data_IF_421164766074
#
_entry.id   IF_421164766074
#
_cell.length_a   1.000
_cell.length_b   1.000
_cell.length_c   1.000
_cell.angle_alpha   90.00
_cell.angle_beta   90.00
_cell.angle_gamma   90.00
#
_symmetry.space_group_name_H-M   'P 1'
#
loop_
_entity.id
_entity.type
_entity.pdbx_description
1 polymer ?
#
# COMPACT_ATOMS: atom_id res chain seq x y z
N UNK A 1 5.64 -19.38 -43.03
CA UNK A 1 6.61 -19.33 -41.99
C UNK A 1 6.30 -20.73 -41.18
N UNK A 2 5.25 -20.54 -40.43
CA UNK A 2 4.77 -21.71 -39.56
C UNK A 2 4.39 -23.45 -40.00
N UNK A 3 4.43 -23.16 -41.59
CA UNK A 3 4.10 -25.24 -41.84
C UNK A 3 5.89 -25.13 -42.36
N UNK A 4 7.01 -24.65 -42.34
CA UNK A 4 8.32 -24.86 -42.32
C UNK A 4 8.69 -25.01 -40.72
N UNK A 5 7.99 -24.59 -39.60
CA UNK A 5 8.75 -25.16 -38.21
C UNK A 5 7.38 -25.19 -37.18
N UNK A 6 6.89 -26.24 -37.57
CA UNK A 6 5.71 -26.53 -36.45
C UNK A 6 5.49 -26.15 -35.41
N UNK A 7 6.86 -25.77 -34.11
CA UNK A 7 7.18 -25.23 -33.17
C UNK A 7 7.25 -23.84 -32.91
N UNK A 8 6.99 -23.14 -33.77
CA UNK A 8 7.01 -22.02 -33.77
C UNK A 8 5.50 -21.43 -33.64
N UNK A 9 4.46 -22.23 -34.28
CA UNK A 9 3.45 -21.85 -34.19
C UNK A 9 2.66 -21.40 -32.47
N UNK A 10 3.04 -22.35 -31.73
CA UNK A 10 2.79 -22.71 -30.30
C UNK A 10 3.38 -21.41 -29.73
N UNK A 11 4.91 -21.14 -29.68
CA UNK A 11 5.36 -19.71 -29.48
C UNK A 11 4.92 -18.89 -30.10
N UNK A 12 4.46 -18.89 -31.04
CA UNK A 12 3.85 -17.26 -31.28
C UNK A 12 2.49 -16.55 -30.68
N UNK A 13 1.45 -18.06 -30.83
CA UNK A 13 0.36 -17.34 -29.80
C UNK A 13 0.53 -17.48 -28.07
N UNK A 14 2.07 -18.28 -27.82
CA UNK A 14 2.01 -17.87 -26.22
C UNK A 14 2.47 -16.53 -26.45
N UNK A 15 3.50 -15.89 -26.53
CA UNK A 15 4.44 -14.35 -26.89
C UNK A 15 2.93 -13.58 -27.29
N UNK A 16 2.27 -13.92 -28.31
CA UNK A 16 0.66 -12.69 -28.26
C UNK A 16 -0.07 -12.42 -27.33
N UNK A 17 -0.29 -13.65 -26.93
CA UNK A 17 -1.22 -13.56 -25.36
C UNK A 17 -0.52 -12.95 -24.71
N UNK A 18 0.96 -13.35 -24.15
CA UNK A 18 1.77 -12.18 -23.07
C UNK A 18 1.68 -11.39 -23.65
N UNK A 19 2.36 -10.58 -24.83
CA UNK A 19 1.82 -9.38 -24.97
C UNK A 19 0.48 -8.30 -25.03
N UNK A 20 -0.43 -8.96 -24.96
CA UNK A 20 -2.19 -8.51 -25.19
C UNK A 20 -2.14 -8.29 -23.68
N UNK A 21 -1.91 -8.93 -22.77
CA UNK A 21 -1.74 -9.43 -21.48
C UNK A 21 -0.88 -8.20 -21.07
N UNK A 22 -0.16 -8.04 -21.47
CA UNK A 22 0.71 -5.97 -21.00
C UNK A 22 0.10 -5.56 -21.25
N UNK A 23 -0.42 -5.24 -22.71
CA UNK A 23 -0.92 -4.40 -23.28
C UNK A 23 -2.38 -3.91 -22.48
N UNK A 24 -2.89 -4.55 -21.66
CA UNK A 24 -4.34 -4.61 -20.96
C UNK A 24 -3.72 -3.74 -19.52
N UNK A 25 -2.45 -4.53 -18.95
CA UNK A 25 -2.34 -4.29 -17.90
C UNK A 25 -1.90 -2.93 -17.93
N UNK A 26 -0.80 -2.59 -18.78
CA UNK A 26 -0.75 -0.83 -18.97
C UNK A 26 -1.84 0.09 -19.42
N UNK A 27 -2.96 0.17 -20.43
CA UNK A 27 -4.35 0.83 -20.21
C UNK A 27 -4.93 0.83 -18.41
N UNK A 28 -4.98 -0.11 -17.86
CA UNK A 28 -5.24 -0.26 -16.66
C UNK A 28 -4.86 1.04 -15.96
N UNK A 29 -3.03 0.51 -15.62
CA UNK A 29 -2.62 1.01 -15.57
C UNK A 29 -2.26 2.76 -15.18
N UNK A 30 -1.96 3.08 -16.89
CA UNK A 30 -2.53 4.52 -17.31
C UNK A 30 -3.90 5.28 -16.72
N UNK A 31 -4.70 4.59 -16.88
CA UNK A 31 -6.40 5.10 -16.82
C UNK A 31 -6.45 5.60 -15.10
N UNK A 32 -5.71 4.41 -14.18
CA UNK A 32 -5.56 5.17 -13.07
C UNK A 32 -4.76 6.31 -12.87
N UNK A 33 -3.41 6.03 -13.09
CA UNK A 33 -2.83 7.55 -12.93
C UNK A 33 -3.52 8.76 -13.32
N UNK A 34 -4.28 7.99 -14.60
CA UNK A 34 -4.58 9.45 -15.34
C UNK A 34 -5.99 10.17 -14.04
N UNK A 35 -6.73 9.11 -13.41
CA UNK A 35 -7.68 9.62 -12.40
C UNK A 35 -6.97 9.66 -11.41
N UNK A 36 -6.09 9.76 -10.57
CA UNK A 36 -4.56 10.50 -9.57
C UNK A 36 -4.72 11.85 -10.12
N UNK A 37 -4.07 11.99 -11.46
CA UNK A 37 -3.66 12.94 -12.16
C UNK A 37 -4.64 13.90 -11.91
N UNK A 38 -6.38 13.51 -11.79
CA UNK A 38 -7.49 14.37 -12.14
C UNK A 38 -7.99 14.61 -10.75
N UNK A 39 -7.07 14.42 -9.47
CA UNK A 39 -7.28 14.23 -8.11
C UNK A 39 -8.56 13.58 -7.88
N UNK A 40 -8.83 12.76 -8.43
CA UNK A 40 -10.31 11.94 -8.22
C UNK A 40 -10.29 11.07 -6.67
N UNK A 41 -11.21 10.96 -6.19
CA UNK A 41 -11.38 10.16 -4.97
C UNK A 41 -10.82 8.68 -5.16
N UNK A 42 -9.93 8.33 -3.94
CA UNK A 42 -9.22 7.22 -4.18
C UNK A 42 -10.24 5.81 -4.33
N UNK A 43 -11.27 5.97 -3.81
CA UNK A 43 -12.12 4.78 -3.72
C UNK A 43 -13.26 5.03 -5.10
N UNK A 44 -13.26 5.91 -6.20
CA UNK A 44 -13.93 6.01 -6.78
C UNK A 44 -12.81 5.25 -7.76
N UNK A 45 -11.71 5.63 -7.96
CA UNK A 45 -10.59 5.07 -8.93
C UNK A 45 -10.57 3.82 -8.85
N UNK A 46 -10.55 3.02 -7.39
CA UNK A 46 -10.30 1.81 -7.21
C UNK A 46 -11.65 0.87 -7.97
N UNK A 47 -12.34 1.82 -7.91
CA UNK A 47 -13.41 0.86 -8.05
C UNK A 47 -13.39 1.04 -9.66
N UNK A 48 -13.50 2.24 -10.28
CA UNK A 48 -13.42 2.24 -11.73
C UNK A 48 -12.74 0.93 -12.18
N UNK A 49 -11.25 1.33 -11.75
CA UNK A 49 -10.40 0.28 -12.25
C UNK A 49 -10.20 -1.26 -11.84
N UNK A 50 -11.47 -1.40 -10.64
CA UNK A 50 -11.65 -2.78 -10.81
C UNK A 50 -12.61 -3.46 -11.79
N UNK A 51 -13.65 -2.65 -12.13
CA UNK A 51 -14.69 -2.79 -12.65
C UNK A 51 -14.29 -3.06 -14.64
N UNK A 52 -13.08 -2.12 -15.00
CA UNK A 52 -12.69 -1.99 -16.56
C UNK A 52 -11.63 -3.54 -16.56
N UNK A 53 -11.09 -3.62 -15.49
CA UNK A 53 -10.23 -4.75 -15.40
C UNK A 53 -11.45 -6.32 -15.76
N UNK A 54 -12.75 -6.21 -15.07
CA UNK A 54 -13.72 -7.38 -15.28
C UNK A 54 -13.93 -7.07 -16.65
N UNK A 55 -14.08 -5.94 -17.30
CA UNK A 55 -15.11 -5.88 -18.36
C UNK A 55 -13.58 -6.91 -19.72
N UNK A 56 -12.44 -5.81 -19.21
CA UNK A 56 -10.80 -6.40 -19.98
C UNK A 56 -10.84 -7.48 -20.07
N UNK A 57 -11.39 -8.82 -18.42
CA UNK A 57 -11.45 -9.91 -18.34
C UNK A 57 -12.31 -10.73 -19.51
N UNK A 58 -13.15 -9.97 -19.59
CA UNK A 58 -14.45 -10.90 -20.11
C UNK A 58 -13.92 -10.95 -21.91
N UNK A 59 -13.51 -9.80 -22.31
CA UNK A 59 -13.13 -9.53 -23.54
C UNK A 59 -12.04 -10.19 -23.79
N UNK A 60 -10.75 -9.79 -23.37
CA UNK A 60 -9.54 -10.38 -23.72
C UNK A 60 -9.30 -11.74 -23.25
N UNK A 61 -9.51 -12.00 -21.87
CA UNK A 61 -9.58 -13.57 -21.63
C UNK A 61 -10.84 -14.52 -20.78
N UNK A 62 -11.51 -14.78 -22.40
CA UNK A 62 -12.47 -15.64 -21.78
C UNK A 62 -12.44 -16.94 -21.49
N UNK A 63 -11.51 -17.50 -21.65
CA UNK A 63 -11.29 -19.11 -21.33
C UNK A 63 -10.64 -19.15 -20.20
N UNK A 64 -9.84 -18.12 -19.60
CA UNK A 64 -9.93 -17.90 -17.60
C UNK A 64 -11.04 -17.61 -16.83
N UNK A 65 -11.70 -16.74 -17.26
CA UNK A 65 -13.23 -15.87 -17.04
C UNK A 65 -14.20 -17.33 -16.77
N UNK A 66 -14.26 -18.32 -17.66
CA UNK A 66 -14.70 -19.58 -18.01
C UNK A 66 -14.29 -20.79 -16.89
N UNK A 67 -12.85 -20.49 -16.85
CA UNK A 67 -12.21 -21.57 -15.84
C UNK A 67 -12.45 -20.68 -14.37
N UNK A 68 -12.37 -20.04 -14.02
CA UNK A 68 -12.54 -19.30 -13.08
C UNK A 68 -14.32 -19.99 -12.52
N UNK A 69 -15.28 -19.44 -13.55
CA UNK A 69 -16.76 -19.62 -13.42
C UNK A 69 -16.85 -20.95 -12.91
N UNK A 70 -15.90 -22.25 -13.87
CA UNK A 70 -16.41 -23.54 -13.35
C UNK A 70 -17.25 -23.91 -14.69
N UNK A 71 -17.44 -23.00 -15.82
CA UNK A 71 -17.90 -22.88 -16.84
C UNK A 71 -17.64 -24.05 -18.10
N UNK A 72 -18.67 -25.02 -19.10
CA UNK A 72 -17.76 -25.35 -20.23
C UNK A 72 -18.11 -24.31 -21.61
N UNK A 73 -19.30 -23.28 -21.25
CA UNK A 73 -19.84 -22.23 -22.37
C UNK A 73 -19.34 -20.77 -21.70
N UNK A 74 -19.27 -20.03 -22.81
CA UNK A 74 -19.40 -18.58 -22.16
C UNK A 74 -20.30 -17.77 -22.84
N UNK A 75 -20.88 -17.71 -21.54
CA UNK A 75 -22.67 -17.15 -21.97
C UNK A 75 -22.78 -15.90 -20.73
N UNK A 76 -23.31 -14.82 -20.79
CA UNK A 76 -23.33 -14.05 -19.38
C UNK A 76 -23.49 -14.20 -18.26
N UNK A 77 -24.02 -15.58 -17.46
CA UNK A 77 -24.04 -15.80 -16.61
C UNK A 77 -22.84 -16.25 -16.00
N UNK A 78 -21.38 -17.17 -16.86
CA UNK A 78 -20.36 -17.47 -16.75
C UNK A 78 -19.34 -16.45 -16.64
N UNK A 79 -19.87 -15.35 -17.70
CA UNK A 79 -18.60 -14.63 -17.40
C UNK A 79 -19.22 -13.36 -16.40
N UNK A 80 -20.03 -13.52 -15.71
CA UNK A 80 -20.71 -12.40 -14.75
C UNK A 80 -20.03 -13.45 -13.20
N UNK A 81 -19.89 -14.86 -13.24
CA UNK A 81 -19.79 -15.32 -12.40
C UNK A 81 -18.30 -15.30 -11.87
N UNK A 82 -17.90 -15.88 -13.12
CA UNK A 82 -16.04 -15.77 -13.29
C UNK A 82 -15.86 -14.78 -12.66
N UNK A 83 -15.82 -13.20 -13.47
CA UNK A 83 -15.02 -12.15 -12.81
C UNK A 83 -15.67 -11.48 -11.70
N UNK A 84 -17.08 -12.29 -11.01
CA UNK A 84 -17.57 -11.92 -9.17
C UNK A 84 -16.47 -13.11 -8.37
N UNK A 85 -16.43 -14.09 -9.03
CA UNK A 85 -15.30 -15.04 -8.35
C UNK A 85 -14.12 -14.36 -8.07
N UNK A 86 -13.30 -14.02 -8.94
CA UNK A 86 -12.59 -13.20 -9.21
C UNK A 86 -11.68 -12.36 -8.56
N UNK A 87 -13.06 -11.36 -8.39
CA UNK A 87 -12.80 -10.46 -7.20
C UNK A 87 -13.25 -10.27 -5.95
N UNK A 88 -13.77 -11.60 -5.39
CA UNK A 88 -14.52 -11.63 -4.36
C UNK A 88 -14.18 -12.93 -3.79
N UNK A 89 -13.60 -13.87 -4.67
CA UNK A 89 -12.88 -15.48 -3.74
C UNK A 89 -11.56 -15.82 -4.28
N UNK A 90 -11.18 -16.82 -3.75
CA UNK A 90 -9.60 -17.07 -4.24
C UNK A 90 -9.80 -17.80 -5.19
N UNK A 91 -8.97 -17.74 -6.46
CA UNK A 91 -8.88 -18.23 -7.48
C UNK A 91 -7.55 -18.53 -7.09
N UNK A 92 -7.15 -19.50 -8.53
CA UNK A 92 -5.71 -20.19 -8.66
C UNK A 92 -5.89 -20.58 -10.07
N UNK A 93 -5.21 -20.28 -11.16
CA UNK A 93 -4.79 -20.32 -12.41
C UNK A 93 -3.13 -21.13 -12.76
N UNK A 94 -3.31 -22.58 -12.99
CA UNK A 94 -2.33 -23.22 -13.34
C UNK A 94 -1.54 -22.72 -14.67
N UNK A 95 -0.60 -22.22 -14.82
CA UNK A 95 0.36 -22.18 -15.78
C UNK A 95 1.09 -22.93 -16.11
N UNK A 96 1.19 -24.22 -15.58
CA UNK A 96 1.67 -25.23 -16.71
C UNK A 96 3.06 -25.59 -16.48
N UNK A 97 3.81 -24.57 -15.41
CA UNK A 97 5.18 -24.72 -15.33
C UNK A 97 4.92 -24.70 -13.85
N UNK A 98 5.72 -26.23 -13.20
CA UNK A 98 5.35 -27.28 -12.20
C UNK A 98 6.02 -25.88 -10.74
N UNK A 99 7.08 -24.87 -11.04
CA UNK A 99 7.88 -24.27 -10.42
C UNK A 99 7.01 -22.76 -9.79
N UNK A 100 6.18 -22.67 -11.27
CA UNK A 100 5.64 -21.41 -10.66
C UNK A 100 4.45 -22.02 -10.06
N UNK A 101 3.74 -22.93 -10.12
CA UNK A 101 2.48 -23.55 -9.96
C UNK A 101 2.25 -24.07 -8.39
N UNK A 102 4.12 -24.79 -7.67
CA UNK A 102 4.50 -24.96 -6.88
C UNK A 102 4.02 -23.65 -5.98
N UNK A 103 4.58 -22.63 -6.25
CA UNK A 103 4.50 -21.33 -5.81
C UNK A 103 3.50 -20.34 -5.69
N UNK A 104 2.37 -21.03 -6.31
CA UNK A 104 1.11 -20.75 -6.62
C UNK A 104 1.11 -19.17 -6.88
N UNK A 105 1.82 -18.71 -7.99
CA UNK A 105 2.16 -17.43 -8.24
C UNK A 105 0.91 -16.66 -9.24
N UNK A 106 -0.14 -17.31 -9.54
CA UNK A 106 -1.36 -16.94 -10.27
C UNK A 106 -2.81 -17.60 -9.25
N UNK A 107 -2.03 -17.18 -7.80
CA UNK A 107 -3.21 -17.26 -6.83
C UNK A 107 -3.66 -15.69 -6.27
N UNK A 108 -5.07 -15.83 -6.27
CA UNK A 108 -5.36 -14.42 -5.67
C UNK A 108 -6.44 -15.03 -4.82
N UNK A 109 -6.47 -13.99 -3.42
CA UNK A 109 -7.24 -14.11 -2.47
C UNK A 109 -8.81 -13.76 -2.25
N UNK A 110 -8.73 -12.72 -3.42
CA UNK A 110 -9.46 -11.54 -3.85
C UNK A 110 -9.65 -10.42 -2.28
N UNK A 111 -11.06 -10.47 -2.59
CA UNK A 111 -11.83 -9.31 -1.43
C UNK A 111 -11.46 -10.17 -0.05
N UNK A 112 -11.94 -11.51 -0.07
CA UNK A 112 -12.40 -12.85 0.64
C UNK A 112 -10.71 -12.69 1.51
N UNK A 113 -9.80 -12.88 0.46
CA UNK A 113 -8.13 -12.82 1.34
C UNK A 113 -7.94 -10.99 2.22
N UNK A 114 -8.49 -10.17 2.15
CA UNK A 114 -8.17 -9.20 2.48
C UNK A 114 -9.05 -8.65 3.97
N UNK A 115 -10.10 -9.82 3.92
CA UNK A 115 -10.87 -9.75 5.51
C UNK A 115 -10.05 -9.44 6.10
N UNK A 116 -9.30 -10.16 7.02
CA UNK A 116 -7.55 -9.97 7.68
C UNK A 116 -7.66 -8.36 8.22
N UNK A 117 -7.52 -7.70 6.56
CA UNK A 117 -6.49 -6.92 6.91
C UNK A 117 -7.37 -5.86 7.04
N UNK A 118 -8.89 -6.21 6.51
CA UNK A 118 -10.03 -5.36 6.92
C UNK A 118 -9.92 -4.61 8.77
N UNK A 119 -10.45 -6.23 9.31
CA UNK A 119 -10.78 -6.39 10.18
C UNK A 119 -9.71 -5.28 11.29
N UNK A 120 -8.50 -5.90 10.88
CA UNK A 120 -7.30 -5.70 11.31
C UNK A 120 -7.12 -3.81 11.85
N UNK A 121 -7.91 -2.91 10.20
CA UNK A 121 -8.38 -1.49 9.96
C UNK A 121 -8.94 -1.67 10.92
N UNK A 122 -10.20 -1.39 11.00
CA UNK A 122 -11.69 -1.70 11.65
C UNK A 122 -11.47 -1.49 13.53
N UNK A 123 -10.97 -2.28 14.01
CA UNK A 123 -10.39 -2.22 15.14
C UNK A 123 -9.89 -1.51 15.28
N UNK A 124 -8.50 -0.79 14.55
CA UNK A 124 -7.19 0.07 15.25
C UNK A 124 -7.52 1.44 15.03
N UNK A 125 -8.96 1.34 13.88
CA UNK A 125 -9.56 2.76 13.93
C UNK A 125 -10.42 3.29 15.26
N UNK A 126 -11.17 1.96 15.46
CA UNK A 126 -11.88 2.00 16.85
C UNK A 126 -11.18 2.63 17.81
N UNK A 127 -9.91 1.69 18.22
CA UNK A 127 -8.87 2.00 19.04
C UNK A 127 -8.59 3.78 19.09
N UNK A 128 -8.24 4.33 17.79
CA UNK A 128 -7.43 5.56 17.72
C UNK A 128 -8.76 6.09 18.41
N UNK A 129 -9.84 5.83 17.78
CA UNK A 129 -10.82 7.04 17.72
C UNK A 129 -11.41 7.13 19.51
N UNK A 130 -11.29 6.07 20.10
CA UNK A 130 -11.35 6.52 21.84
C UNK A 130 -10.35 6.77 22.06
N UNK A 131 -9.08 6.10 21.77
CA UNK A 131 -7.58 6.87 22.32
C UNK A 131 -7.37 8.94 22.27
N UNK A 132 -7.98 9.41 21.26
CA UNK A 132 -8.62 11.04 20.89
C UNK A 132 -9.80 11.35 21.87
N UNK A 133 -10.45 10.83 21.58
CA UNK A 133 -11.91 11.10 22.53
C UNK A 133 -11.62 11.06 24.05
N UNK A 134 -10.64 10.55 24.83
CA UNK A 134 -10.01 10.56 25.72
C UNK A 134 -9.32 11.29 26.30
N UNK A 135 -8.58 11.56 25.05
CA UNK A 135 -7.58 12.63 25.09
C UNK A 135 -5.97 11.66 25.57
N UNK A 136 -5.98 10.68 25.63
CA UNK A 136 -4.71 9.69 26.08
C UNK A 136 -3.42 10.27 25.24
N UNK A 137 -4.47 10.64 23.90
CA UNK A 137 -2.99 11.19 22.79
C UNK A 137 -2.26 12.12 23.21
N UNK A 138 -3.36 13.11 23.58
CA UNK A 138 -3.14 14.52 23.93
C UNK A 138 -1.70 14.61 25.25
N UNK A 139 -2.56 13.97 26.27
CA UNK A 139 -1.44 13.33 27.25
C UNK A 139 -0.09 13.10 26.91
N UNK A 140 0.02 11.95 26.41
CA UNK A 140 0.88 11.29 25.79
C UNK A 140 2.10 12.63 25.13
N UNK A 141 1.21 13.66 24.21
CA UNK A 141 2.22 14.41 23.56
C UNK A 141 2.64 15.12 24.43
N UNK A 142 1.70 15.87 25.51
CA UNK A 142 2.45 17.01 26.18
C UNK A 142 3.69 16.40 26.70
N UNK A 143 4.05 14.80 27.36
CA UNK A 143 5.01 14.44 28.04
C UNK A 143 5.76 14.51 27.11
N UNK A 144 5.93 13.92 26.11
CA UNK A 144 7.26 13.85 25.13
C UNK A 144 7.90 15.25 24.22
N UNK A 145 7.25 16.11 24.15
CA UNK A 145 7.24 17.67 23.75
C UNK A 145 8.01 18.42 25.00
N UNK A 146 7.43 17.57 26.10
CA UNK A 146 9.04 18.43 27.43
C UNK A 146 10.26 17.78 27.66
N UNK A 147 10.66 17.14 26.34
CA UNK A 147 12.32 16.44 26.04
C UNK A 147 12.95 17.00 24.83
N UNK A 148 11.74 17.39 24.08
CA UNK A 148 12.17 18.23 22.84
C UNK A 148 12.31 19.50 22.87
N UNK A 149 13.47 19.89 23.30
CA UNK A 149 13.70 21.23 23.74
C UNK A 149 15.07 21.67 22.27
N UNK A 150 15.39 20.91 21.66
CA UNK A 150 16.32 21.04 20.46
C UNK A 150 15.76 21.09 19.03
N UNK A 151 15.97 21.48 17.90
CA UNK A 151 15.01 21.46 16.57
C UNK A 151 15.69 19.57 16.18
N UNK A 152 16.88 19.17 16.37
CA UNK A 152 17.25 17.99 16.40
C UNK A 152 15.98 16.78 17.66
N UNK A 153 15.75 17.09 18.48
CA UNK A 153 15.34 16.65 19.22
C UNK A 153 13.70 16.32 19.42
N UNK A 154 13.36 17.51 18.23
CA UNK A 154 12.08 18.05 17.91
C UNK A 154 11.67 16.59 16.78
N UNK A 155 12.47 16.72 15.31
CA UNK A 155 12.07 15.35 14.64
C UNK A 155 12.26 13.74 15.22
N UNK A 156 13.55 13.77 16.19
CA UNK A 156 13.87 13.08 16.90
C UNK A 156 12.76 12.02 17.42
N UNK A 157 12.07 13.14 18.12
CA UNK A 157 11.02 12.78 19.35
C UNK A 157 9.41 12.57 18.21
N UNK A 158 9.53 13.17 16.88
CA UNK A 158 8.25 13.16 16.41
C UNK A 158 8.40 11.41 15.29
N UNK A 159 9.78 11.51 15.04
CA UNK A 159 10.22 9.80 13.95
C UNK A 159 10.03 8.73 14.72
N UNK A 160 10.24 9.28 16.78
CA UNK A 160 10.61 8.04 17.49
C UNK A 160 8.51 8.20 17.68
N UNK A 161 8.03 8.62 17.58
CA UNK A 161 6.76 8.32 18.14
C UNK A 161 5.85 7.75 16.75
N UNK A 162 6.15 8.01 15.90
CA UNK A 162 5.84 7.53 14.55
C UNK A 162 5.93 6.22 14.55
N UNK A 163 7.22 5.53 14.64
CA UNK A 163 7.81 4.27 15.07
C UNK A 163 7.08 3.25 15.78
N UNK A 164 6.61 4.12 17.02
CA UNK A 164 6.23 3.50 18.44
C UNK A 164 4.40 3.43 17.97
N UNK A 165 4.23 4.26 17.06
CA UNK A 165 2.57 4.35 17.10
C UNK A 165 2.44 3.05 15.78
N UNK A 166 3.67 2.83 15.03
CA UNK A 166 3.56 1.50 14.23
C UNK A 166 3.25 0.52 14.43
N UNK A 167 4.55 0.35 15.98
CA UNK A 167 4.60 -1.12 16.50
C UNK A 167 3.62 -1.27 17.42
N UNK A 168 3.27 -0.37 17.99
CA UNK A 168 2.42 -0.58 18.90
C UNK A 168 0.49 -0.72 18.78
N UNK A 169 0.05 0.36 17.67
CA UNK A 169 -0.86 0.59 16.82
C UNK A 169 -1.11 0.06 15.40
N UNK A 170 -1.64 -1.15 15.19
CA UNK A 170 -1.72 -1.80 14.64
C UNK A 170 -2.17 -1.40 12.66
N UNK A 171 -2.24 0.19 12.52
CA UNK A 171 -2.65 1.28 11.66
C UNK A 171 -2.14 2.27 11.53
N UNK A 172 -1.75 2.40 10.03
CA UNK A 172 -0.70 3.71 9.39
C UNK A 172 -1.52 4.70 9.85
N UNK A 173 -2.71 5.03 9.89
CA UNK A 173 -3.46 6.26 9.83
C UNK A 173 -2.86 6.49 11.52
N UNK A 174 -3.21 5.85 12.28
CA UNK A 174 -2.44 6.86 13.71
C UNK A 174 -1.32 7.02 13.77
N UNK A 175 -0.31 6.28 13.03
CA UNK A 175 1.39 6.43 13.05
C UNK A 175 1.26 7.69 12.71
N UNK A 176 0.70 8.62 11.64
CA UNK A 176 0.40 9.74 11.25
C UNK A 176 -0.54 10.83 11.33
N UNK A 177 -1.41 10.59 11.87
CA UNK A 177 -2.48 12.29 11.91
C UNK A 177 -2.33 12.08 13.83
N UNK A 178 -1.39 11.30 14.04
CA UNK A 178 -1.77 11.14 15.55
C UNK A 178 -0.28 12.20 16.21
N UNK A 179 0.72 11.92 15.75
CA UNK A 179 2.01 12.51 15.44
C UNK A 179 2.07 13.73 14.94
N UNK A 180 1.03 13.67 13.80
CA UNK A 180 0.85 15.26 13.14
C UNK A 180 0.15 15.84 13.58
N UNK A 181 -0.87 15.94 14.22
CA UNK A 181 -1.51 16.89 15.63
C UNK A 181 -0.60 17.09 16.63
N UNK A 182 -0.04 16.00 17.34
CA UNK A 182 1.11 16.15 18.75
C UNK A 182 1.81 17.24 18.08
N UNK A 183 3.09 16.97 17.13
CA UNK A 183 3.46 17.73 16.96
C UNK A 183 3.51 19.08 16.32
N UNK A 184 2.22 19.44 15.69
CA UNK A 184 2.15 20.39 14.90
C UNK A 184 2.45 21.79 15.35
N UNK A 185 2.26 22.15 16.94
CA UNK A 185 1.95 23.23 17.45
C UNK A 185 3.75 23.43 17.60
N UNK A 186 4.28 22.38 17.67
CA UNK A 186 5.68 22.58 17.91
C UNK A 186 6.44 22.55 17.30
N UNK A 187 6.64 22.06 16.30
CA UNK A 187 7.10 22.51 14.56
C UNK A 187 6.74 24.19 14.49
N UNK A 188 5.71 24.71 14.54
CA UNK A 188 5.32 26.35 14.63
C UNK A 188 6.12 27.44 15.59
N UNK A 189 5.78 26.61 16.95
CA UNK A 189 6.74 27.41 17.91
C UNK A 189 8.27 27.99 17.91
N UNK A 190 8.33 26.81 16.90
CA UNK A 190 10.26 26.61 16.46
C UNK A 190 10.43 27.55 15.26
N UNK A 191 9.60 27.94 14.81
CA UNK A 191 9.84 28.65 13.42
C UNK A 191 9.72 27.50 12.47
N UNK A 192 9.68 26.48 12.61
CA UNK A 192 9.87 25.38 11.06
C UNK A 192 8.51 25.84 10.30
N UNK A 193 8.40 25.38 9.19
CA UNK A 193 7.55 25.32 8.14
C UNK A 193 6.84 23.99 8.61
N UNK A 194 5.65 23.77 7.76
CA UNK A 194 4.89 22.59 8.05
C UNK A 194 5.29 21.06 7.04
N UNK A 195 6.26 21.87 6.18
CA UNK A 195 6.48 20.82 5.21
C UNK A 195 7.70 20.18 5.90
N UNK A 196 8.26 20.45 6.84
CA UNK A 196 9.32 19.85 7.65
C UNK A 196 8.49 18.53 8.41
N UNK A 197 7.27 18.80 9.44
CA UNK A 197 6.50 17.98 9.96
C UNK A 197 6.23 17.07 8.98
N UNK A 198 5.57 17.02 7.99
CA UNK A 198 4.75 16.39 6.78
C UNK A 198 5.64 15.16 6.27
N UNK A 199 6.70 15.92 6.40
CA UNK A 199 8.28 14.55 5.52
C UNK A 199 8.61 14.21 6.67
N UNK A 200 8.77 14.11 7.62
CA UNK A 200 8.97 13.49 9.30
C UNK A 200 7.85 12.97 9.16
N UNK A 201 6.51 12.98 9.28
CA UNK A 201 5.54 11.97 8.94
C UNK A 201 5.75 10.78 8.53
N UNK A 202 6.34 11.38 6.85
CA UNK A 202 6.15 10.55 5.88
C UNK A 202 7.24 9.08 5.75
N UNK A 203 8.24 9.93 5.96
CA UNK A 203 9.85 9.48 6.27
C UNK A 203 9.79 8.04 7.47
N UNK A 204 8.81 8.52 8.45
CA UNK A 204 8.78 7.60 9.32
C UNK A 204 7.51 6.79 9.52
N UNK A 205 6.46 7.65 9.72
CA UNK A 205 4.94 6.85 9.70
C UNK A 205 4.12 6.36 8.63
N UNK A 206 4.56 6.94 7.77
CA UNK A 206 4.35 6.04 6.15
C UNK A 206 5.11 5.05 5.93
N UNK A 207 6.37 4.94 5.75
CA UNK A 207 7.25 3.64 5.41
C UNK A 207 7.40 2.99 6.51
N UNK A 208 7.46 2.94 7.94
CA UNK A 208 7.94 1.64 8.72
C UNK A 208 6.64 1.19 9.18
N UNK A 209 5.41 1.32 8.48
CA UNK A 209 4.02 0.52 8.60
C UNK A 209 4.82 -1.01 8.74
N UNK A 210 5.08 -1.04 7.33
CA UNK A 210 5.89 -2.58 6.87
C UNK A 210 6.48 -3.70 8.30
N UNK A 211 7.39 -2.94 8.78
CA UNK A 211 8.34 -3.23 9.04
C UNK A 211 7.57 -4.53 10.83
N UNK A 212 6.22 -3.79 10.85
CA UNK A 212 5.75 -4.67 12.01
C UNK A 212 4.52 -5.64 11.76
N UNK A 213 4.24 -6.74 11.97
CA UNK A 213 3.67 -8.16 11.03
C UNK A 213 2.36 -7.71 11.59
N UNK A 214 1.73 -6.96 12.82
CA UNK A 214 0.79 -6.87 13.28
C UNK A 214 0.31 -5.07 12.87
N UNK A 215 1.05 -4.60 11.64
CA UNK A 215 0.36 -3.70 11.06
C UNK A 215 -0.47 -3.74 10.09
N UNK A 216 -1.49 -3.01 9.40
CA UNK A 216 -2.00 -3.10 8.28
C UNK A 216 -0.92 -3.56 6.97
N UNK A 217 0.02 -2.43 7.39
CA UNK A 217 1.09 -2.72 6.05
C UNK A 217 1.83 -4.10 6.18
N UNK A 218 2.66 -4.00 7.26
CA UNK A 218 3.24 -5.56 7.33
C UNK A 218 2.76 -6.77 6.84
N UNK A 219 0.72 -6.68 7.75
CA UNK A 219 0.06 -8.10 7.22
C UNK A 219 -0.12 -8.01 5.63
N UNK A 220 -0.51 -6.80 5.20
CA UNK A 220 -0.47 -7.34 3.86
C UNK A 220 0.53 -7.72 2.66
N UNK A 221 1.67 -6.98 2.92
CA UNK A 221 3.22 -7.53 2.41
C UNK A 221 3.26 -8.62 2.62
N UNK A 222 2.94 -9.28 4.04
CA UNK A 222 3.41 -10.96 4.33
C UNK A 222 2.61 -11.55 3.49
N UNK A 223 0.78 -11.00 3.15
CA UNK A 223 0.18 -11.96 2.41
C UNK A 223 0.95 -11.42 1.51
N UNK A 224 0.80 -10.80 0.94
CA UNK A 224 1.18 -10.81 -0.80
C UNK A 224 2.24 -10.80 -1.85
N UNK A 225 3.46 -11.01 -0.33
CA UNK A 225 4.82 -11.75 -0.88
C UNK A 225 4.90 -12.90 -0.79
N UNK A 226 4.24 -13.66 0.31
CA UNK A 226 3.76 -14.78 0.63
C UNK A 226 4.60 -15.34 1.72
N UNK A 227 5.48 -14.15 1.79
CA UNK A 227 6.54 -14.96 3.22
C UNK A 227 6.12 -13.74 4.60
N UNK A 228 7.27 -14.30 5.87
CA UNK A 228 6.89 -13.51 6.68
C UNK A 228 7.44 -11.85 7.11
N UNK A 229 6.80 -11.07 7.87
CA UNK A 229 7.25 -10.10 7.83
C UNK A 229 8.86 -10.10 8.38
N UNK A 230 9.20 -11.09 9.06
CA UNK A 230 10.35 -11.35 9.73
C UNK A 230 11.69 -11.62 8.57
N UNK A 231 10.84 -12.15 7.63
CA UNK A 231 11.87 -12.38 6.38
C UNK A 231 11.99 -11.77 5.29
N UNK A 232 11.30 -10.53 4.95
CA UNK A 232 11.42 -9.31 4.04
C UNK A 232 11.85 -8.26 4.84
N UNK A 233 11.70 -7.59 5.73
CA UNK A 233 11.44 -6.49 6.57
C UNK A 233 12.91 -6.51 6.66
N UNK A 234 14.26 -7.60 6.52
CA UNK A 234 15.93 -6.86 6.27
C UNK A 234 15.99 -6.61 4.68
N UNK A 235 14.94 -6.75 4.11
CA UNK A 235 14.99 -5.94 2.63
C UNK A 235 14.31 -5.01 2.38
N UNK A 236 13.72 -4.53 3.06
CA UNK A 236 12.76 -3.32 3.08
C UNK A 236 13.87 -2.01 3.39
N UNK A 237 14.78 -1.88 2.73
CA UNK A 237 15.77 -1.15 2.72
C UNK A 237 15.41 0.46 2.66
N UNK A 238 14.50 0.91 1.90
CA UNK A 238 14.00 1.98 1.72
C UNK A 238 13.21 2.51 3.31
N UNK A 239 12.46 1.47 3.51
CA UNK A 239 11.89 1.83 4.75
C UNK A 239 12.55 1.58 6.56
N UNK A 240 13.76 1.03 6.26
CA UNK A 240 14.77 0.99 7.74
C UNK A 240 15.62 2.28 7.29
N UNK A 241 16.01 2.47 6.28
CA UNK A 241 17.08 3.96 5.89
C UNK A 241 16.02 4.90 6.09
N UNK A 242 14.78 5.32 5.43
CA UNK A 242 14.24 6.52 5.51
C UNK A 242 14.26 7.19 6.58
N UNK A 243 13.40 6.67 8.07
CA UNK A 243 13.71 7.25 9.60
C UNK A 243 14.66 7.88 9.68
N UNK A 244 16.31 6.94 9.57
CA UNK A 244 17.34 7.06 9.82
C UNK A 244 17.92 8.64 9.10
N UNK A 245 17.32 8.77 8.13
CA UNK A 245 18.07 10.09 7.04
C UNK A 245 17.17 11.12 7.10
N UNK A 246 15.81 11.24 7.85
CA UNK A 246 15.00 12.35 8.52
C UNK A 246 16.18 12.80 9.57
N UNK A 247 16.80 11.88 10.72
CA UNK A 247 17.36 12.12 11.82
C UNK A 247 18.70 12.87 10.96
N UNK A 248 19.72 12.22 10.24
CA UNK A 248 20.52 12.51 10.03
C UNK A 248 20.60 14.10 9.43
N UNK A 249 19.67 14.31 8.53
CA UNK A 249 18.93 15.40 7.97
C UNK A 249 19.02 16.76 8.48
N UNK A 250 17.87 16.30 9.74
CA UNK A 250 17.42 17.16 11.03
C UNK A 250 19.23 17.40 12.25
N UNK A 251 20.00 16.51 12.51
CA UNK A 251 21.07 16.79 12.85
C UNK A 251 22.14 17.77 12.39
N UNK A 252 22.07 17.12 10.77
CA UNK A 252 22.80 18.39 9.78
C UNK A 252 22.67 19.93 9.43
N UNK A 253 21.38 19.92 10.02
CA UNK A 253 20.23 20.49 9.71
C UNK A 253 20.38 21.21 8.02
N UNK A 254 19.95 19.80 7.59
CA UNK A 254 20.46 20.39 6.06
C UNK A 254 18.75 20.46 5.23
N UNK A 255 18.62 21.26 4.82
CA UNK A 255 17.14 21.45 3.69
C UNK A 255 16.15 21.56 4.91
N UNK A 256 16.47 22.12 6.19
CA UNK A 256 15.35 22.40 7.02
C UNK A 256 14.77 23.55 6.91
N UNK A 257 13.44 23.61 6.23
CA UNK A 257 12.97 25.31 5.63
C UNK A 257 12.74 25.87 7.30
N UNK A 258 12.27 27.02 7.02
CA UNK A 258 11.69 28.20 8.33
C UNK A 258 10.57 28.69 8.13
N UNK A 259 9.83 29.64 8.53
CA UNK A 259 8.37 30.02 8.44
C UNK A 259 9.31 30.94 7.86
N UNK A 260 8.72 32.00 6.85
CA UNK A 260 9.12 33.14 6.11
C UNK A 260 8.84 33.80 7.27
N UNK A 261 9.70 34.92 7.92
CA UNK A 261 9.11 35.86 8.24
C UNK A 261 8.43 36.73 7.68
N UNK A 262 7.89 37.71 7.91
CA UNK A 262 6.74 38.57 6.98
C UNK A 262 8.20 39.87 7.44
N UNK A 263 8.60 40.11 6.50
CA UNK A 263 9.40 41.53 6.82
C UNK A 263 8.63 42.74 6.75
N UNK A 264 8.00 43.04 7.97
CA UNK A 264 7.50 44.67 8.01
C UNK A 264 8.03 45.54 7.86
#
# INVERSE_FOLDING_TARGET
GTARNPGLGGKLMTTMFIALAMIEAQVIYTLVIALIIKKSKPLTALFIGTLLAGVFAVIFQPEIVMKIAGSKTFNFHSAYKGVMNAMTGSVYIPSGNEILDQNELFSSGGMKGMLSTIWLILCAMFFGGIMQEVGALQKISDSLLKVANSTFGLFASTTATCIFFNGTASDQYLAIVVPGKMYQKAFQDKGLAPENLSRTLEDAGTVTSIVFPWNTGGAYQSKTLGVSTYDYVFYAFFNLISPIMTLIYAYFNIKIRKLVSKKD
#
